data_IF_178420446141
#
_entry.id   IF_178420446141
#
_cell.length_a   1.000
_cell.length_b   1.000
_cell.length_c   1.000
_cell.angle_alpha   90.00
_cell.angle_beta   90.00
_cell.angle_gamma   90.00
#
_symmetry.space_group_name_H-M   'P 1'
#
loop_
_entity.id
_entity.type
_entity.pdbx_description
1 polymer ?
#
# COMPACT_ATOMS: atom_id res chain seq x y z
N UNK A 1 20.36 -9.09 -16.60
CA UNK A 1 20.40 -10.71 -17.46
C UNK A 1 20.20 -11.85 -16.64
N UNK A 2 19.56 -12.92 -17.12
CA UNK A 2 19.51 -14.17 -16.33
C UNK A 2 20.63 -15.09 -16.99
N UNK A 3 22.08 -15.28 -16.12
CA UNK A 3 23.11 -16.09 -16.80
C UNK A 3 22.92 -17.78 -16.68
N UNK A 4 22.33 -18.06 -15.75
CA UNK A 4 22.08 -19.42 -15.32
C UNK A 4 20.95 -19.99 -14.57
N UNK A 5 19.54 -19.19 -15.08
CA UNK A 5 18.43 -19.27 -14.74
C UNK A 5 17.85 -18.43 -13.71
N UNK A 6 19.07 -17.86 -12.96
CA UNK A 6 19.00 -17.44 -11.82
C UNK A 6 18.38 -15.95 -12.29
N UNK A 7 17.09 -15.12 -11.44
CA UNK A 7 17.57 -13.68 -11.51
C UNK A 7 17.87 -12.86 -10.27
N UNK A 8 18.47 -12.08 -10.68
CA UNK A 8 18.59 -10.67 -10.15
C UNK A 8 18.51 -9.30 -10.19
N UNK A 9 18.18 -8.66 -9.16
CA UNK A 9 17.74 -7.40 -9.09
C UNK A 9 18.58 -6.63 -7.99
N UNK A 10 18.41 -4.77 -8.19
CA UNK A 10 18.92 -4.27 -7.11
C UNK A 10 18.41 -4.90 -5.45
N UNK A 11 19.15 -5.23 -4.49
CA UNK A 11 18.78 -6.16 -3.45
C UNK A 11 18.65 -4.72 -2.18
N UNK A 12 18.84 -3.29 -2.73
CA UNK A 12 19.04 -2.24 -1.97
C UNK A 12 20.34 -2.23 -1.26
N UNK A 13 21.05 -2.80 -2.01
CA UNK A 13 22.77 -3.40 -0.84
C UNK A 13 21.98 -3.94 0.38
N UNK A 14 22.04 -4.87 0.73
CA UNK A 14 21.28 -5.02 1.87
C UNK A 14 21.82 -5.46 2.78
N UNK A 15 23.02 -5.53 2.71
CA UNK A 15 24.47 -6.22 3.19
C UNK A 15 24.79 -4.60 4.37
N UNK A 16 25.12 -3.48 3.12
CA UNK A 16 25.40 -2.19 3.76
C UNK A 16 24.69 -2.01 4.45
N UNK A 17 23.26 -1.60 4.32
CA UNK A 17 22.58 -1.39 5.15
C UNK A 17 22.17 -1.72 5.99
N UNK A 18 22.08 -3.42 6.34
CA UNK A 18 22.33 -4.08 7.91
C UNK A 18 23.22 -3.45 8.80
N UNK A 19 24.68 -2.94 8.34
CA UNK A 19 25.53 -2.46 9.01
C UNK A 19 25.46 -1.04 9.19
N UNK A 20 24.09 0.00 8.68
CA UNK A 20 24.14 0.97 8.74
C UNK A 20 24.98 2.35 7.69
N UNK A 21 25.82 1.67 6.54
CA UNK A 21 26.16 1.91 5.93
C UNK A 21 25.11 2.41 4.60
N UNK A 22 25.60 3.42 3.81
CA UNK A 22 24.40 4.25 2.61
C UNK A 22 24.90 2.82 1.66
N UNK A 23 23.74 2.62 0.53
CA UNK A 23 23.98 1.87 -0.55
C UNK A 23 25.15 2.29 -1.56
N UNK A 24 25.87 1.55 -2.43
CA UNK A 24 26.52 1.77 -3.25
C UNK A 24 26.52 2.79 -4.00
N UNK A 25 25.17 2.99 -4.76
CA UNK A 25 24.31 3.69 -5.64
C UNK A 25 24.29 5.67 -4.94
N UNK A 26 23.96 5.99 -3.91
CA UNK A 26 24.05 6.57 -3.07
C UNK A 26 25.28 7.35 -2.77
N UNK A 27 26.23 6.98 -2.34
CA UNK A 27 27.92 6.59 -1.88
C UNK A 27 28.11 7.53 -3.37
N UNK A 28 28.15 6.59 -4.68
CA UNK A 28 28.69 6.85 -5.49
C UNK A 28 28.19 7.85 -6.59
N UNK A 29 26.94 8.89 -6.20
CA UNK A 29 26.46 9.81 -6.78
C UNK A 29 26.78 11.49 -6.41
N UNK A 30 27.80 11.73 -7.40
CA UNK A 30 28.35 13.40 -7.15
C UNK A 30 27.38 14.32 -6.85
N UNK A 31 26.10 14.08 -7.43
CA UNK A 31 25.10 15.44 -7.17
C UNK A 31 23.86 14.81 -5.84
N UNK A 32 24.53 13.54 -5.54
CA UNK A 32 23.55 13.66 -4.18
C UNK A 32 22.01 13.29 -4.19
N UNK A 33 21.57 13.14 -5.10
CA UNK A 33 20.40 13.10 -5.92
C UNK A 33 19.39 11.97 -4.76
N UNK A 34 19.94 10.88 -4.74
CA UNK A 34 18.87 9.78 -4.02
C UNK A 34 19.53 10.00 -2.26
N UNK A 35 18.67 9.40 -1.92
CA UNK A 35 18.51 8.99 -0.42
C UNK A 35 17.82 7.72 0.46
N UNK A 36 18.58 7.60 1.19
CA UNK A 36 17.71 6.88 2.42
C UNK A 36 17.44 6.68 3.13
N UNK A 37 15.97 6.25 3.79
CA UNK A 37 15.55 6.13 5.48
C UNK A 37 14.19 5.71 5.23
N UNK A 38 13.74 5.94 6.50
CA UNK A 38 12.54 5.09 6.72
C UNK A 38 11.70 5.79 5.82
N UNK A 39 10.33 5.13 5.28
CA UNK A 39 9.51 5.17 4.01
C UNK A 39 8.65 6.55 4.75
N UNK A 40 8.29 7.08 5.82
CA UNK A 40 7.87 7.79 6.25
C UNK A 40 8.41 9.00 5.75
N UNK A 41 9.77 9.03 6.16
CA UNK A 41 10.54 10.22 6.11
C UNK A 41 10.89 11.00 4.46
N UNK A 42 11.17 9.76 3.43
CA UNK A 42 11.13 9.85 2.67
C UNK A 42 9.59 10.23 1.86
N UNK A 43 9.31 9.92 2.06
CA UNK A 43 7.82 10.24 1.69
C UNK A 43 7.69 12.01 1.72
N UNK A 44 7.80 12.26 3.06
CA UNK A 44 7.37 13.69 3.89
C UNK A 44 8.95 14.31 2.51
N UNK A 45 10.19 13.93 2.28
CA UNK A 45 11.04 14.72 1.58
C UNK A 45 10.54 14.86 0.50
N UNK A 46 10.39 14.13 -0.26
CA UNK A 46 9.52 13.82 -1.58
C UNK A 46 8.11 14.98 -1.94
N UNK A 47 7.06 14.88 -0.56
CA UNK A 47 6.29 16.05 -0.82
C UNK A 47 6.85 17.21 -0.82
N UNK A 48 7.94 17.66 0.16
CA UNK A 48 8.23 18.77 0.23
C UNK A 48 9.49 19.13 -0.65
N UNK A 49 9.64 18.43 -1.55
CA UNK A 49 10.41 18.43 -2.96
C UNK A 49 9.85 18.98 -4.00
N UNK A 50 8.36 18.12 -4.34
CA UNK A 50 7.71 18.24 -5.37
C UNK A 50 6.71 19.54 -4.98
N UNK A 51 6.84 20.24 -3.85
CA UNK A 51 5.92 21.50 -3.42
C UNK A 51 7.26 22.53 -4.01
N UNK A 52 8.42 21.98 -3.69
CA UNK A 52 9.30 23.58 -3.95
C UNK A 52 9.57 23.34 -5.55
N UNK A 53 9.19 21.99 -6.17
CA UNK A 53 9.90 22.34 -7.77
C UNK A 53 8.84 22.40 -8.26
N UNK A 54 7.78 22.24 -8.09
CA UNK A 54 6.22 21.60 -8.85
C UNK A 54 6.59 20.34 -9.57
N UNK A 55 6.90 19.50 -8.47
CA UNK A 55 7.59 18.45 -9.36
C UNK A 55 7.00 17.37 -9.16
N UNK A 56 6.57 16.33 -9.94
CA UNK A 56 5.41 14.90 -9.83
C UNK A 56 6.04 14.08 -9.16
N UNK A 57 4.98 13.40 -8.19
CA UNK A 57 5.72 11.92 -7.26
C UNK A 57 4.98 11.06 -7.75
N UNK A 58 6.39 9.59 -8.06
CA UNK A 58 5.96 8.35 -8.28
C UNK A 58 6.86 7.58 -7.24
N UNK A 59 5.51 6.21 -7.16
CA UNK A 59 6.03 5.16 -5.96
C UNK A 59 5.20 5.13 -4.77
N UNK A 60 4.68 6.14 -5.08
CA UNK A 60 3.85 6.55 -3.06
C UNK A 60 2.53 5.88 -2.94
N UNK A 61 1.59 5.58 -4.14
CA UNK A 61 0.66 5.13 -4.28
C UNK A 61 0.06 3.95 -5.22
N UNK A 62 1.39 3.80 -6.24
CA UNK A 62 1.58 3.15 -7.32
C UNK A 62 1.46 1.40 -6.80
N UNK A 63 0.83 0.88 -7.42
CA UNK A 63 0.79 -0.53 -6.76
C UNK A 63 0.47 -0.72 -5.53
N UNK A 64 0.08 0.02 -4.92
CA UNK A 64 -0.63 -0.23 -3.47
C UNK A 64 0.39 0.31 -2.51
N UNK A 65 1.59 1.11 -3.18
CA UNK A 65 2.69 1.95 -2.82
C UNK A 65 3.85 1.23 -3.13
N UNK A 66 4.72 2.05 -3.18
CA UNK A 66 6.24 1.13 -3.31
C UNK A 66 7.63 1.44 -2.03
N UNK A 67 8.92 1.42 -2.16
CA UNK A 67 9.74 1.70 -1.11
C UNK A 67 10.76 2.11 -2.29
N UNK A 68 10.67 2.94 -2.96
CA UNK A 68 11.27 3.45 -4.19
C UNK A 68 10.58 4.70 -4.48
N UNK A 69 10.94 5.61 -4.13
CA UNK A 69 9.68 7.11 -4.60
C UNK A 69 11.12 8.47 -5.79
N UNK A 70 9.99 8.56 -6.97
CA UNK A 70 10.86 9.46 -7.22
C UNK A 70 9.83 10.77 -7.21
N UNK A 71 10.83 11.89 -7.52
CA UNK A 71 10.29 12.93 -7.69
C UNK A 71 10.77 13.33 -9.22
N UNK A 72 10.05 14.33 -9.97
CA UNK A 72 10.21 14.51 -11.30
C UNK A 72 9.23 15.97 -12.03
N UNK A 73 10.50 16.27 -12.51
CA UNK A 73 10.08 17.93 -12.84
C UNK A 73 8.85 17.81 -14.41
N UNK A 74 8.69 16.36 -14.81
CA UNK A 74 7.85 16.05 -15.31
C UNK A 74 7.15 15.17 -14.92
N UNK A 75 5.48 15.21 -15.79
CA UNK A 75 4.31 14.16 -15.13
C UNK A 75 5.25 12.91 -16.01
N UNK A 76 4.02 12.17 -15.08
CA UNK A 76 4.28 10.65 -15.65
C UNK A 76 3.72 9.88 -16.61
N UNK A 77 2.68 10.11 -16.74
CA UNK A 77 1.62 10.03 -18.04
C UNK A 77 2.56 10.33 -19.61
N UNK A 78 2.89 11.08 -19.65
CA UNK A 78 3.96 11.81 -20.42
C UNK A 78 5.01 11.09 -20.41
N UNK A 79 5.73 10.84 -19.71
CA UNK A 79 6.49 9.20 -19.53
C UNK A 79 6.45 8.06 -20.25
N UNK A 80 5.15 7.86 -19.76
CA UNK A 80 4.73 6.83 -20.30
C UNK A 80 3.96 6.12 -21.81
N UNK A 81 3.57 8.02 -22.57
CA UNK A 81 3.40 8.08 -23.69
C UNK A 81 4.51 7.80 -24.50
N UNK A 82 5.64 8.49 -24.18
CA UNK A 82 7.49 8.54 -24.71
C UNK A 82 7.83 7.17 -24.48
N UNK A 83 7.62 6.43 -24.00
CA UNK A 83 8.20 4.94 -23.79
C UNK A 83 7.66 3.59 -24.55
N UNK A 84 9.14 2.87 -25.06
CA UNK A 84 8.24 2.12 -25.88
C UNK A 84 7.77 0.58 -25.06
N UNK A 85 6.16 0.49 -25.26
CA UNK A 85 5.42 -0.52 -24.80
C UNK A 85 5.32 -2.01 -25.90
N UNK A 86 5.28 -2.97 -25.06
CA UNK A 86 5.61 -4.24 -25.32
C UNK A 86 5.86 -5.22 -24.56
N UNK A 87 5.94 -7.10 -25.14
CA UNK A 87 6.22 -8.29 -24.23
C UNK A 87 7.58 -7.86 -23.14
N UNK A 88 7.60 -7.71 -22.05
CA UNK A 88 8.59 -7.77 -21.52
C UNK A 88 9.45 -6.52 -21.04
N UNK A 89 8.70 -5.22 -21.82
CA UNK A 89 8.84 -3.70 -21.54
C UNK A 89 8.18 -3.09 -20.29
N UNK A 90 8.56 -2.30 -19.75
CA UNK A 90 7.87 -1.58 -18.60
C UNK A 90 7.33 -0.53 -19.09
N UNK A 91 6.07 -0.29 -18.62
CA UNK A 91 5.53 0.93 -18.67
C UNK A 91 4.93 1.71 -17.40
N UNK A 92 4.62 2.88 -17.29
CA UNK A 92 4.41 3.77 -15.96
C UNK A 92 2.60 4.03 -15.53
N UNK A 93 2.00 3.70 -16.82
CA UNK A 93 0.17 3.19 -16.56
C UNK A 93 0.14 2.76 -14.99
N UNK A 94 -0.53 3.52 -14.48
CA UNK A 94 -1.61 3.18 -13.46
C UNK A 94 -1.44 1.53 -13.35
N UNK A 95 -0.91 1.15 -12.09
CA UNK A 95 -0.62 -0.31 -11.66
C UNK A 95 -1.69 -0.56 -10.57
N UNK A 96 -2.90 -1.65 -10.92
CA UNK A 96 -3.34 -1.81 -9.93
C UNK A 96 -2.50 -2.69 -8.61
N UNK A 97 -3.62 -2.38 -7.33
CA UNK A 97 -2.06 -2.80 -6.35
C UNK A 97 -2.91 -4.43 -6.17
N UNK A 98 -1.66 -5.31 -6.38
CA UNK A 98 -1.83 -6.63 -6.21
C UNK A 98 -2.47 -7.27 -5.34
N UNK A 99 -2.29 -6.31 -4.36
CA UNK A 99 -2.91 -6.98 -2.85
C UNK A 99 -4.25 -6.53 -2.17
N UNK A 100 -4.70 -5.92 -2.85
CA UNK A 100 -6.28 -5.17 -2.62
C UNK A 100 -6.88 -6.46 -2.30
N UNK A 101 -6.98 -7.80 -3.52
CA UNK A 101 -8.08 -9.05 -3.28
C UNK A 101 -7.91 -9.45 -1.41
N UNK A 102 -6.46 -9.58 -1.18
CA UNK A 102 -6.11 -9.84 0.09
C UNK A 102 -6.65 -9.04 1.33
N UNK A 103 -5.97 -8.05 1.22
CA UNK A 103 -7.06 -6.63 2.06
C UNK A 103 -7.95 -6.78 2.41
N UNK A 104 -9.30 -6.81 1.02
CA UNK A 104 -10.50 -6.95 1.33
C UNK A 104 -11.11 -8.53 1.68
N UNK A 105 -10.20 -9.05 1.74
CA UNK A 105 -10.49 -10.42 2.61
C UNK A 105 -10.37 -10.71 3.84
N UNK A 106 -9.08 -10.47 4.37
CA UNK A 106 -8.95 -10.00 5.76
C UNK A 106 -9.53 -8.89 6.17
N UNK A 107 -10.43 -7.98 5.85
CA UNK A 107 -11.21 -7.28 6.05
C UNK A 107 -12.65 -8.17 6.31
N UNK A 108 -12.87 -8.71 5.51
CA UNK A 108 -13.74 -9.75 5.83
C UNK A 108 -14.28 -10.80 6.98
N UNK A 109 -12.54 -11.02 6.85
CA UNK A 109 -12.60 -11.68 7.88
C UNK A 109 -12.81 -11.59 9.46
N UNK A 110 -12.11 -9.92 9.95
CA UNK A 110 -12.29 -9.68 10.61
C UNK A 110 -13.50 -9.23 10.94
N UNK A 111 -14.30 -8.58 10.26
CA UNK A 111 -15.79 -8.02 10.07
C UNK A 111 -16.68 -9.34 10.37
N UNK A 112 -16.99 -10.33 10.04
CA UNK A 112 -17.66 -10.63 9.63
C UNK A 112 -18.11 -11.76 11.22
N UNK A 113 -16.95 -11.93 12.30
CA UNK A 113 -17.31 -12.84 13.50
C UNK A 113 -17.66 -11.72 14.13
N UNK A 114 -17.32 -10.00 14.52
CA UNK A 114 -18.54 -9.23 14.72
C UNK A 114 -19.47 -8.73 14.40
N UNK A 115 -19.40 -8.83 13.65
CA UNK A 115 -21.28 -9.13 12.26
C UNK A 115 -21.79 -10.22 13.03
N UNK A 116 -21.72 -10.92 13.34
CA UNK A 116 -22.55 -12.25 13.77
C UNK A 116 -22.98 -12.27 15.18
N UNK A 117 -21.68 -11.69 15.43
CA UNK A 117 -22.21 -11.60 17.13
C UNK A 117 -22.97 -10.29 17.74
N UNK A 118 -22.63 -9.35 16.73
CA UNK A 118 -24.21 -8.32 17.06
C UNK A 118 -25.68 -8.92 16.34
N UNK A 119 -25.67 -9.35 15.14
CA UNK A 119 -26.74 -10.27 14.64
C UNK A 119 -27.22 -11.30 15.76
N UNK A 120 -26.34 -11.88 16.68
CA UNK A 120 -27.06 -12.88 17.57
C UNK A 120 -27.46 -12.04 18.80
N UNK A 121 -26.70 -11.37 19.41
CA UNK A 121 -27.02 -10.36 20.52
C UNK A 121 -28.81 -9.83 20.53
N UNK A 122 -28.79 -9.01 19.60
CA UNK A 122 -29.43 -8.36 18.83
C UNK A 122 -31.25 -9.26 18.72
N UNK A 123 -30.75 -10.21 18.11
CA UNK A 123 -31.93 -11.55 17.70
C UNK A 123 -32.41 -12.09 19.49
N UNK A 124 -31.49 -12.24 20.12
CA UNK A 124 -31.58 -12.81 21.36
C UNK A 124 -32.06 -11.83 22.52
N UNK A 125 -31.88 -10.62 22.46
CA UNK A 125 -32.71 -9.51 22.95
C UNK A 125 -33.89 -9.34 22.96
N UNK A 126 -34.40 -9.49 20.93
CA UNK A 126 -35.52 -9.22 20.48
C UNK A 126 -36.69 -10.59 21.36
N UNK A 127 -36.20 -11.39 21.26
CA UNK A 127 -36.77 -12.51 21.88
C UNK A 127 -37.14 -12.61 23.34
N UNK A 128 -36.37 -12.21 23.86
CA UNK A 128 -36.58 -11.96 25.24
C UNK A 128 -37.31 -10.72 25.69
N UNK A 129 -37.10 -9.56 25.33
CA UNK A 129 -38.19 -8.53 24.72
C UNK A 129 -39.75 -9.07 24.45
N UNK A 130 -39.92 -9.76 23.67
CA UNK A 130 -40.98 -10.46 23.28
C UNK A 130 -41.64 -11.62 23.82
N UNK A 131 -41.01 -12.14 24.49
CA UNK A 131 -41.36 -13.54 25.93
C UNK A 131 -41.78 -12.69 27.00
N UNK A 132 -41.04 -11.17 27.58
CA UNK A 132 -41.66 -10.87 28.26
C UNK A 132 -42.87 -9.71 28.22
N UNK A 133 -42.96 -9.44 26.68
CA UNK A 133 -44.38 -8.87 26.05
C UNK A 133 -46.12 -9.81 26.48
N UNK A 134 -45.23 -11.42 25.86
CA UNK A 134 -46.46 -12.60 26.00
C UNK A 134 -46.89 -12.41 27.84
N UNK A 135 -45.90 -12.53 28.77
CA UNK A 135 -46.26 -12.94 29.36
C UNK A 135 -46.84 -11.32 30.43
N UNK A 136 -46.49 -10.68 30.18
CA UNK A 136 -47.70 -9.19 30.44
C UNK A 136 -48.92 -9.34 30.17
N UNK A 137 -49.11 -9.62 28.95
CA UNK A 137 -50.76 -9.37 28.28
C UNK A 137 -51.42 -10.64 28.91
N UNK A 138 -50.79 -11.93 29.97
CA UNK A 138 -51.44 -13.16 30.15
C UNK A 138 -51.88 -12.55 31.60
N UNK A 139 -51.29 -11.31 32.19
CA UNK A 139 -51.27 -11.21 33.63
C UNK A 139 -52.61 -10.02 33.63
N UNK A 140 -53.79 -9.70 33.03
CA UNK A 140 -54.40 -8.61 32.54
C UNK A 140 -55.40 -8.42 32.11
N UNK A 141 -55.82 -10.13 32.30
CA UNK A 141 -57.25 -10.95 31.98
C UNK A 141 -57.47 -11.12 33.41
#
# INVERSE_FOLDING_TARGET
GTGNGVMYKCDRCHERVAKGEKPACITACPTGVQQIGPRADIIARAHELADKTGGYIYGETENGGTNTIYVSPVPFEKLDAAIEKGPGRPHLAAAANSMDRAENLTAAMIIAPFAAIAAASAKFYGYMKSGQSDKNQGKAS
#
